data_IF_167383446903
#
_entry.id   IF_167383446903
#
_cell.length_a   1.000
_cell.length_b   1.000
_cell.length_c   1.000
_cell.angle_alpha   90.00
_cell.angle_beta   90.00
_cell.angle_gamma   90.00
#
_symmetry.space_group_name_H-M   'P 1'
#
loop_
_entity.id
_entity.type
_entity.pdbx_description
1 polymer ?
#
# COMPACT_ATOMS: atom_id res chain seq x y z
N UNK A 1 63.49 -34.39 3.39
CA UNK A 1 62.13 -34.83 2.32
C UNK A 1 61.15 -33.98 3.34
N UNK A 2 60.11 -33.77 2.62
CA UNK A 2 58.66 -33.37 2.37
C UNK A 2 58.33 -32.55 3.21
N UNK A 3 58.01 -31.26 3.35
CA UNK A 3 56.30 -30.62 3.50
C UNK A 3 55.28 -31.76 4.40
N UNK A 4 54.60 -30.56 4.67
CA UNK A 4 54.04 -29.80 3.98
C UNK A 4 53.06 -28.38 5.28
N UNK A 5 53.14 -27.20 4.77
CA UNK A 5 51.75 -26.80 5.86
C UNK A 5 50.64 -27.04 5.51
N UNK A 6 49.85 -26.89 6.11
CA UNK A 6 48.39 -26.81 5.97
C UNK A 6 47.84 -26.05 6.67
N UNK A 7 47.15 -24.88 6.16
CA UNK A 7 47.09 -23.74 6.14
C UNK A 7 45.87 -23.67 7.48
N UNK A 8 45.62 -22.84 8.07
CA UNK A 8 43.90 -22.10 8.99
C UNK A 8 43.25 -21.83 7.96
N UNK A 9 42.18 -22.36 7.11
CA UNK A 9 40.90 -22.08 6.65
C UNK A 9 39.60 -21.52 7.41
N UNK A 10 39.61 -20.80 8.68
CA UNK A 10 38.27 -20.77 9.21
C UNK A 10 36.91 -19.45 8.42
N UNK A 11 36.68 -21.07 7.03
CA UNK A 11 35.08 -19.97 6.53
C UNK A 11 34.49 -20.23 7.32
N UNK A 12 34.39 -18.10 7.65
CA UNK A 12 33.16 -17.84 8.33
C UNK A 12 32.49 -17.77 7.04
N UNK A 13 31.06 -18.48 7.02
CA UNK A 13 30.35 -18.31 5.80
C UNK A 13 29.14 -17.56 6.58
N UNK A 14 29.17 -16.55 5.97
CA UNK A 14 28.57 -14.80 6.29
C UNK A 14 27.26 -15.60 5.55
N UNK A 15 26.00 -16.16 6.29
CA UNK A 15 24.77 -16.30 6.07
C UNK A 15 24.29 -15.03 6.15
N UNK A 16 24.20 -14.29 5.42
CA UNK A 16 23.40 -13.06 5.01
C UNK A 16 22.17 -13.77 4.67
N UNK A 17 21.31 -14.20 5.94
CA UNK A 17 20.04 -14.29 5.90
C UNK A 17 19.23 -12.79 5.97
N UNK A 18 19.01 -12.69 4.75
CA UNK A 18 17.99 -11.37 4.32
C UNK A 18 16.53 -12.09 4.98
N UNK A 19 16.08 -11.45 5.87
CA UNK A 19 15.07 -11.36 6.34
C UNK A 19 13.85 -11.48 5.04
N UNK A 20 13.74 -12.03 4.73
CA UNK A 20 12.34 -12.66 3.33
C UNK A 20 11.10 -12.72 4.34
N UNK A 21 10.88 -13.29 5.47
CA UNK A 21 9.98 -13.43 6.11
C UNK A 21 9.04 -12.44 6.52
N UNK A 22 9.47 -11.03 6.33
CA UNK A 22 8.49 -10.16 6.58
C UNK A 22 7.87 -9.47 5.20
N UNK A 23 8.21 -10.27 4.03
CA UNK A 23 7.62 -9.57 2.93
C UNK A 23 6.30 -10.33 2.72
N UNK A 24 6.19 -11.15 2.97
CA UNK A 24 5.11 -12.34 3.20
C UNK A 24 3.42 -12.27 3.32
N UNK A 25 3.75 -11.16 4.83
CA UNK A 25 2.70 -10.55 5.93
C UNK A 25 1.96 -9.93 4.92
N UNK A 26 2.12 -9.35 4.24
CA UNK A 26 0.73 -8.26 3.49
C UNK A 26 0.85 -8.70 1.99
N UNK A 27 0.38 -9.82 1.34
CA UNK A 27 -0.07 -9.95 -0.20
C UNK A 27 -1.54 -9.22 -0.06
N UNK A 28 -1.98 -8.32 1.06
CA UNK A 28 -3.49 -7.93 0.60
C UNK A 28 -3.02 -6.20 0.54
N UNK A 29 -3.01 -6.10 -0.51
CA UNK A 29 -2.75 -5.15 -1.65
C UNK A 29 -4.17 -4.66 -2.04
N UNK A 30 -4.87 -5.30 -2.55
CA UNK A 30 -6.12 -4.77 -3.15
C UNK A 30 -7.65 -6.18 -2.74
N UNK A 31 -7.97 -5.60 -2.08
CA UNK A 31 -9.25 -6.05 -1.54
C UNK A 31 -10.54 -5.18 -1.84
N UNK A 32 -10.66 -6.17 -3.05
CA UNK A 32 -12.00 -5.30 -3.85
C UNK A 32 -13.11 -6.32 -3.76
N UNK A 33 -14.14 -5.93 -2.94
CA UNK A 33 -15.53 -6.31 -2.56
C UNK A 33 -16.81 -6.31 -3.16
N UNK A 34 -16.11 -5.10 -4.34
CA UNK A 34 -17.75 -4.70 -4.71
C UNK A 34 -17.31 -5.22 -6.52
N UNK A 35 -16.41 -5.73 -6.64
CA UNK A 35 -16.12 -6.21 -7.96
C UNK A 35 -16.02 -4.47 -8.77
N UNK A 36 -15.21 -3.39 -8.39
CA UNK A 36 -15.24 -2.19 -9.09
C UNK A 36 -13.63 -2.40 -10.30
N UNK A 37 -12.77 -3.45 -9.86
CA UNK A 37 -12.35 -3.36 -10.66
C UNK A 37 -12.13 -4.85 -11.66
N UNK A 38 -11.61 -4.86 -13.36
CA UNK A 38 -11.46 -6.02 -13.05
C UNK A 38 -10.49 -6.93 -12.89
N UNK A 39 -10.35 -7.97 -13.10
CA UNK A 39 -9.29 -8.71 -13.23
C UNK A 39 -7.65 -8.07 -13.89
N UNK A 40 -8.29 -7.57 -14.95
CA UNK A 40 -6.92 -6.81 -15.85
C UNK A 40 -6.61 -5.69 -15.07
N UNK A 41 -7.24 -5.36 -14.96
CA UNK A 41 -7.15 -3.48 -13.70
C UNK A 41 -6.82 -3.56 -12.30
N UNK A 42 -7.17 -4.69 -11.83
CA UNK A 42 -6.78 -5.14 -10.24
C UNK A 42 -5.18 -5.47 -10.19
N UNK A 43 -4.86 -5.87 -11.44
CA UNK A 43 -3.35 -6.84 -12.00
C UNK A 43 -2.60 -5.63 -11.99
N UNK A 44 -3.13 -4.82 -12.98
CA UNK A 44 -1.93 -3.24 -13.41
C UNK A 44 -2.25 -2.54 -11.75
N UNK A 45 -2.99 -2.41 -11.47
CA UNK A 45 -2.75 -1.77 -9.64
C UNK A 45 -2.21 -2.02 -8.95
N UNK A 46 -1.83 -3.48 -8.73
CA UNK A 46 -1.24 -4.35 -8.06
C UNK A 46 0.47 -4.25 -8.59
N UNK A 47 0.82 -4.92 -9.34
CA UNK A 47 2.13 -4.13 -10.16
C UNK A 47 2.64 -2.46 -9.62
N UNK A 48 1.05 -1.68 -9.92
CA UNK A 48 2.19 -0.55 -9.56
C UNK A 48 2.22 -0.27 -8.07
N UNK A 49 1.79 -0.68 -7.43
CA UNK A 49 1.79 -1.02 -5.42
C UNK A 49 3.14 -2.04 -5.36
N UNK A 50 3.15 -2.98 -5.82
CA UNK A 50 4.55 -3.83 -5.74
C UNK A 50 5.86 -2.99 -6.16
N UNK A 51 5.67 -2.30 -7.76
CA UNK A 51 6.58 -1.62 -8.12
C UNK A 51 7.19 -0.70 -6.91
N UNK A 52 6.55 0.39 -6.18
CA UNK A 52 6.43 1.48 -5.34
C UNK A 52 6.85 1.03 -4.51
N UNK A 53 6.44 -0.47 -3.46
CA UNK A 53 6.93 -0.64 -2.08
C UNK A 53 8.33 -1.29 -2.10
N UNK A 54 8.94 -2.23 -3.64
CA UNK A 54 10.18 -2.29 -3.76
C UNK A 54 10.95 -1.32 -3.85
N UNK A 55 10.67 0.21 -3.96
CA UNK A 55 11.73 0.85 -4.45
C UNK A 55 11.29 1.74 -2.89
N UNK A 56 10.43 1.77 -1.79
CA UNK A 56 10.71 2.88 -0.87
C UNK A 56 10.06 1.76 0.47
N UNK A 57 10.33 0.89 0.25
CA UNK A 57 9.36 0.06 1.32
C UNK A 57 8.17 0.50 1.97
N UNK A 58 7.26 1.85 1.34
CA UNK A 58 6.10 2.02 1.48
C UNK A 58 5.20 0.94 0.89
N UNK A 59 4.07 0.46 1.74
CA UNK A 59 3.49 -0.13 1.56
C UNK A 59 1.61 0.53 1.65
N UNK A 60 1.00 0.55 0.46
CA UNK A 60 -0.69 0.50 -0.20
C UNK A 60 -1.39 -0.47 0.14
N UNK A 61 -2.56 0.14 0.99
CA UNK A 61 -3.83 -1.35 0.91
C UNK A 61 -4.75 -0.41 -0.36
N UNK A 62 -5.52 -1.27 -0.99
CA UNK A 62 -6.85 -0.20 -1.78
C UNK A 62 -8.37 -1.30 -1.21
N UNK A 63 -8.78 -1.07 -0.72
CA UNK A 63 -9.97 -1.54 -0.29
C UNK A 63 -11.55 -0.97 -0.61
N UNK A 64 -12.63 -2.51 -1.45
CA UNK A 64 -13.68 -1.68 -1.55
C UNK A 64 -14.95 -2.46 -0.65
N UNK A 65 -15.57 -1.23 -0.82
CA UNK A 65 -16.61 -1.92 0.29
C UNK A 65 -18.09 -1.49 -0.77
N UNK A 66 -19.36 -2.14 -0.09
CA UNK A 66 -20.84 -1.55 -0.75
C UNK A 66 -21.23 -0.51 0.36
N UNK A 67 -21.10 -0.38 1.64
CA UNK A 67 -21.21 0.48 2.43
C UNK A 67 -20.38 0.17 4.07
N UNK A 68 -20.69 1.24 4.29
CA UNK A 68 -19.89 1.77 5.58
C UNK A 68 -20.29 1.33 6.80
N UNK A 69 -19.67 1.08 7.61
CA UNK A 69 -20.55 0.67 9.12
C UNK A 69 -21.62 1.78 9.48
N UNK A 70 -22.83 1.75 10.19
CA UNK A 70 -23.22 2.86 10.75
C UNK A 70 -22.50 3.52 11.82
N UNK A 71 -22.99 5.18 11.14
CA UNK A 71 -22.43 6.21 12.32
C UNK A 71 -20.52 6.21 12.27
N UNK A 72 -20.16 5.75 11.24
CA UNK A 72 -18.69 5.74 11.22
C UNK A 72 -18.54 6.38 9.74
N UNK A 73 -17.25 7.05 9.72
CA UNK A 73 -16.70 7.69 8.60
C UNK A 73 -15.68 7.13 8.21
N UNK A 74 -16.13 7.57 6.47
CA UNK A 74 -14.93 6.58 5.99
C UNK A 74 -13.23 6.69 6.35
N UNK A 75 -12.95 7.76 6.99
CA UNK A 75 -11.69 8.13 7.54
C UNK A 75 -11.20 6.71 8.54
N UNK A 76 -12.82 7.04 9.56
CA UNK A 76 -12.24 6.31 11.23
C UNK A 76 -12.51 4.81 10.42
N UNK A 77 -13.15 4.39 10.02
CA UNK A 77 -13.44 3.15 8.83
C UNK A 77 -12.11 2.57 8.16
N UNK A 78 -11.24 3.01 7.72
CA UNK A 78 -9.81 3.16 6.83
C UNK A 78 -8.79 2.93 7.83
N UNK A 79 -8.36 3.71 8.50
CA UNK A 79 -7.60 3.69 9.62
C UNK A 79 -8.07 2.62 10.83
N UNK A 80 -9.36 2.39 10.94
CA UNK A 80 -9.20 0.74 11.63
C UNK A 80 -9.09 -0.67 10.69
N UNK A 81 -9.50 -0.48 9.24
CA UNK A 81 -9.29 -1.41 8.41
C UNK A 81 -7.61 -1.19 8.41
N UNK A 82 -6.66 -0.31 8.13
CA UNK A 82 -5.09 0.04 8.04
C UNK A 82 -4.51 -0.83 9.26
N UNK A 83 -5.11 -0.50 10.54
CA UNK A 83 -4.27 -1.56 11.27
C UNK A 83 -5.02 -2.66 11.62
N UNK A 84 -6.04 -3.48 11.06
CA UNK A 84 -6.36 -4.92 11.44
C UNK A 84 -5.52 -5.65 10.60
N UNK A 85 -5.42 -4.84 9.42
CA UNK A 85 -4.57 -5.73 8.04
C UNK A 85 -3.19 -5.35 8.37
N UNK A 86 -2.62 -4.50 9.16
CA UNK A 86 -1.30 -4.46 9.64
C UNK A 86 -0.58 -3.62 8.18
N UNK A 87 -1.34 -2.59 7.64
CA UNK A 87 -0.66 -1.68 6.49
C UNK A 87 0.78 -0.82 6.83
N UNK A 88 1.59 -1.10 6.62
CA UNK A 88 3.09 -0.42 7.11
C UNK A 88 4.06 -1.13 7.62
N UNK A 89 5.43 -0.94 7.74
CA UNK A 89 6.39 -1.84 8.48
C UNK A 89 6.21 -0.94 9.73
N UNK A 90 6.17 -2.01 10.93
CA UNK A 90 5.82 -1.47 13.08
C UNK A 90 6.95 -0.56 12.72
N UNK A 91 8.19 -0.52 12.31
CA UNK A 91 8.97 0.54 12.67
C UNK A 91 9.01 1.54 11.93
N UNK A 92 8.64 1.84 10.83
CA UNK A 92 8.51 2.84 10.24
C UNK A 92 7.08 3.27 10.02
N UNK A 93 5.63 2.66 10.20
CA UNK A 93 4.34 3.39 10.12
C UNK A 93 4.42 3.86 9.01
N UNK A 94 4.65 3.39 7.79
CA UNK A 94 5.00 3.92 6.21
C UNK A 94 3.81 3.42 5.33
N UNK A 95 2.53 3.13 6.34
CA UNK A 95 1.33 2.50 5.93
C UNK A 95 0.36 3.53 5.08
N UNK A 96 -0.50 3.45 3.89
CA UNK A 96 -1.38 3.98 3.62
C UNK A 96 -3.03 2.56 2.88
N UNK A 97 -3.95 3.40 3.35
CA UNK A 97 -5.06 2.53 2.73
C UNK A 97 -6.17 3.43 2.49
N UNK A 98 -6.59 3.36 1.39
CA UNK A 98 -7.39 3.30 0.31
C UNK A 98 -8.54 3.26 0.45
N UNK A 99 -9.50 3.33 1.03
CA UNK A 99 -11.44 3.12 1.11
C UNK A 99 -11.63 3.58 0.23
N UNK A 100 -12.47 2.80 -0.88
CA UNK A 100 -13.88 3.31 -1.65
C UNK A 100 -15.49 2.29 -1.00
N UNK A 101 -16.45 3.50 -0.29
CA UNK A 101 -17.63 2.70 -0.52
C UNK A 101 -18.57 3.16 -0.88
N UNK A 102 -19.15 2.35 -2.28
CA UNK A 102 -19.58 2.55 -3.75
C UNK A 102 -21.19 2.96 -3.27
N UNK A 103 -21.94 2.70 -2.59
CA UNK A 103 -23.29 2.93 -2.25
C UNK A 103 -23.00 4.48 -1.29
N UNK A 104 -22.05 4.39 -0.24
CA UNK A 104 -22.17 5.79 0.32
C UNK A 104 -21.85 6.92 -0.48
N UNK A 105 -20.86 6.76 -1.64
CA UNK A 105 -20.20 7.42 -2.15
C UNK A 105 -19.04 8.17 -1.63
N UNK A 106 -18.36 7.50 -0.98
CA UNK A 106 -17.65 7.94 0.18
C UNK A 106 -15.69 7.18 -0.03
N UNK A 107 -14.98 7.98 0.12
CA UNK A 107 -13.60 8.03 -0.43
C UNK A 107 -12.93 8.52 0.78
N UNK A 108 -11.98 7.56 1.59
CA UNK A 108 -11.16 8.11 2.43
C UNK A 108 -9.35 7.69 1.76
N UNK A 109 -8.55 8.73 2.39
CA UNK A 109 -7.06 7.61 2.18
C UNK A 109 -6.51 8.29 3.80
N UNK A 110 -6.33 6.80 4.31
CA UNK A 110 -5.77 6.89 5.33
C UNK A 110 -4.41 6.18 6.07
N UNK A 111 -3.45 7.49 6.58
CA UNK A 111 -1.78 7.60 6.28
C UNK A 111 -1.35 6.66 7.53
N UNK A 112 -0.36 6.23 7.67
CA UNK A 112 0.35 5.80 9.44
C UNK A 112 1.01 7.42 9.52
N UNK A 113 0.88 7.44 10.66
CA UNK A 113 2.12 8.61 11.21
C UNK A 113 3.68 8.66 10.83
N UNK A 114 4.21 7.67 9.87
CA UNK A 114 5.15 7.93 9.12
C UNK A 114 5.00 8.45 7.42
N UNK A 115 3.73 7.89 6.93
CA UNK A 115 3.31 8.60 5.80
C UNK A 115 2.94 9.17 6.00
N UNK A 116 2.23 10.40 6.88
CA UNK A 116 1.50 11.35 7.11
C UNK A 116 2.67 12.67 7.05
N UNK A 117 3.72 12.37 7.19
CA UNK A 117 4.95 13.33 7.07
C UNK A 117 5.17 14.05 5.57
N UNK A 118 4.68 13.08 4.47
CA UNK A 118 4.74 13.46 2.92
C UNK A 118 3.54 13.56 2.89
N UNK A 119 2.35 12.31 3.12
CA UNK A 119 1.19 12.38 2.49
C UNK A 119 0.16 13.25 3.44
N UNK A 120 0.04 14.57 3.85
CA UNK A 120 -0.70 15.25 4.55
C UNK A 120 -2.45 14.96 4.44
N UNK A 121 -3.26 14.91 5.51
CA UNK A 121 -4.73 15.01 4.95
C UNK A 121 -4.92 16.17 4.13
N UNK A 122 -4.21 17.51 3.75
CA UNK A 122 -4.81 18.09 2.80
C UNK A 122 -4.26 17.20 1.65
N UNK A 123 -3.29 16.90 1.53
CA UNK A 123 -2.68 16.18 0.29
C UNK A 123 -3.52 14.62 -0.64
N UNK A 124 -3.61 14.20 0.76
CA UNK A 124 -5.20 13.45 0.35
C UNK A 124 -6.20 13.43 0.13
N UNK A 125 -6.66 14.51 0.74
CA UNK A 125 -8.01 15.69 0.45
C UNK A 125 -7.91 15.58 -1.20
N UNK A 126 -6.75 16.52 -1.61
CA UNK A 126 -6.60 16.63 -2.91
C UNK A 126 -6.60 15.81 -4.20
N UNK A 127 -6.09 14.76 -3.80
CA UNK A 127 -6.20 13.29 -4.56
C UNK A 127 -7.45 13.43 -4.99
N UNK A 128 -8.07 13.05 -3.28
CA UNK A 128 -9.73 12.22 -3.95
C UNK A 128 -10.64 13.32 -4.66
N UNK A 129 -10.27 14.16 -4.08
CA UNK A 129 -11.31 15.72 -4.93
C UNK A 129 -11.00 15.97 -6.57
N UNK A 130 -9.87 16.01 -6.69
CA UNK A 130 -9.01 16.48 -7.87
C UNK A 130 -8.60 15.77 -8.99
N UNK A 131 -8.56 14.18 -8.38
CA UNK A 131 -8.32 13.02 -9.40
C UNK A 131 -9.66 11.94 -9.29
N UNK A 132 -10.05 11.58 -7.54
CA UNK A 132 -10.82 10.38 -7.60
C UNK A 132 -11.87 10.73 -8.28
N UNK A 133 -12.51 11.45 -7.50
CA UNK A 133 -14.28 12.05 -7.79
C UNK A 133 -14.24 12.17 -9.19
N UNK A 134 -13.98 12.85 -9.68
CA UNK A 134 -14.26 13.28 -11.18
C UNK A 134 -14.28 12.37 -12.34
N UNK A 135 -13.06 11.44 -11.73
CA UNK A 135 -13.42 10.16 -13.01
C UNK A 135 -14.17 9.28 -12.49
N UNK A 136 -14.69 8.96 -10.75
CA UNK A 136 -15.41 8.12 -10.61
C UNK A 136 -17.18 9.06 -11.50
N UNK A 137 -17.15 9.86 -11.16
CA UNK A 137 -17.84 10.38 -11.80
C UNK A 137 -18.69 10.15 -13.56
N UNK A 138 -17.57 10.09 -13.79
CA UNK A 138 -17.14 9.48 -15.53
C UNK A 138 -17.63 7.76 -15.78
N UNK A 139 -18.01 7.48 -14.56
CA UNK A 139 -17.60 5.83 -13.99
C UNK A 139 -15.98 5.16 -14.24
N UNK A 140 -15.01 6.08 -14.64
CA UNK A 140 -13.88 5.62 -14.91
C UNK A 140 -12.93 5.18 -14.01
N UNK A 141 -13.26 4.20 -12.81
CA UNK A 141 -12.67 3.70 -11.31
C UNK A 141 -11.54 3.67 -11.12
N UNK A 142 -10.94 2.85 -12.66
CA UNK A 142 -9.29 2.04 -12.91
C UNK A 142 -9.00 3.17 -12.70
N UNK A 143 -9.37 4.21 -13.98
CA UNK A 143 -8.40 5.48 -14.19
C UNK A 143 -8.20 6.07 -13.00
N UNK A 144 -8.78 6.57 -12.63
CA UNK A 144 -9.28 7.35 -10.91
C UNK A 144 -8.30 6.86 -9.97
N UNK A 145 -8.29 5.77 -9.35
CA UNK A 145 -7.24 5.26 -8.62
C UNK A 145 -5.68 5.14 -9.34
N UNK A 146 -5.77 4.58 -10.46
CA UNK A 146 -4.33 4.58 -10.92
C UNK A 146 -3.78 5.86 -11.28
N UNK A 147 -4.75 7.67 -11.64
CA UNK A 147 -3.59 8.40 -11.32
C UNK A 147 -3.54 8.87 -10.28
N UNK A 148 -4.39 8.55 -9.05
CA UNK A 148 -3.86 8.96 -7.97
C UNK A 148 -3.18 7.82 -6.87
N UNK A 149 -2.41 6.45 -7.48
CA UNK A 149 -1.45 6.24 -6.73
C UNK A 149 -0.08 6.79 -7.70
N UNK A 150 -0.13 7.10 -8.87
CA UNK A 150 0.87 8.06 -9.43
C UNK A 150 0.82 8.99 -8.59
N UNK A 151 -0.03 10.32 -8.61
CA UNK A 151 0.08 11.00 -7.65
C UNK A 151 1.13 11.27 -6.01
N UNK A 152 0.48 10.03 -5.64
CA UNK A 152 0.84 9.41 -4.32
C UNK A 152 2.37 9.09 -4.60
N UNK A 153 3.17 8.18 -5.59
CA UNK A 153 4.01 7.88 -5.58
C UNK A 153 5.53 9.44 -6.08
N UNK A 154 4.72 10.39 -7.03
CA UNK A 154 5.79 11.30 -6.62
C UNK A 154 5.63 12.07 -5.41
N UNK A 155 5.27 12.04 -4.46
CA UNK A 155 5.27 12.85 -2.95
C UNK A 155 5.66 12.01 -1.98
N UNK A 156 5.28 10.86 -2.47
CA UNK A 156 5.84 9.55 -1.53
C UNK A 156 7.07 9.06 -1.57
N UNK A 157 8.42 9.46 -1.04
CA UNK A 157 9.69 9.17 -1.78
C UNK A 157 10.87 8.64 -0.34
#
# INVERSE_FOLDING_TARGET
MKNFILFLCFIFTISCKQDVSNLEKNENFIQDYTNLFSTTEAKFLLEKIKNHQFKTSNQICIYTIDSLPKNVTALNHATLLATQLGVGLKEKNNGLLLLISRYDRAIAIATGIGTEKQITDTVAYTIIENTIVPNFKNQEFYKGVSIALDSIFVKWN
#
